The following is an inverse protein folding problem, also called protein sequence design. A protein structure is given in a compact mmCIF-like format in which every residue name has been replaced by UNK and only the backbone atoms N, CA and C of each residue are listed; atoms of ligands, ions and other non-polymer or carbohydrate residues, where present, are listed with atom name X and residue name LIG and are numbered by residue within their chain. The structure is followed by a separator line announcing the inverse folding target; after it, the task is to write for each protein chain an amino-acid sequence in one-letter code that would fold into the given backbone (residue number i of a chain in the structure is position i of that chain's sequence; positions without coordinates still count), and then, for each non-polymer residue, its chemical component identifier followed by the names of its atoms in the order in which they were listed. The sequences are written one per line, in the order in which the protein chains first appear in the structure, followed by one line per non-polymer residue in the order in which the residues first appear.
data_IF_753216828900
#
_entry.id   IF_753216828900
#
_cell.length_a   1.000
_cell.length_b   1.000
_cell.length_c   1.000
_cell.angle_alpha   90.00
_cell.angle_beta   90.00
_cell.angle_gamma   90.00
#
_symmetry.space_group_name_H-M   'P 1'
#
loop_
_entity.id
_entity.type
_entity.pdbx_description
1 polymer ?
#
# COMPACT_ATOMS: atom_id res chain seq x y z
N UNK A 1 12.43 -10.42 8.50
CA UNK A 1 10.88 -10.55 8.75
C UNK A 1 10.82 -10.69 10.66
N UNK A 2 10.53 -10.26 11.57
CA UNK A 2 10.08 -10.49 12.91
C UNK A 2 8.68 -11.01 12.67
N UNK A 3 8.39 -12.05 13.44
CA UNK A 3 7.02 -12.48 13.65
C UNK A 3 6.59 -12.36 14.87
N UNK A 4 5.51 -12.09 14.94
CA UNK A 4 4.33 -12.68 16.11
C UNK A 4 4.08 -13.86 15.80
N UNK A 5 4.92 -14.71 16.83
CA UNK A 5 4.31 -16.34 17.14
C UNK A 5 4.90 -16.72 15.69
N UNK A 6 5.79 -16.17 14.93
CA UNK A 6 6.13 -17.36 13.32
C UNK A 6 5.34 -17.00 12.22
N UNK A 7 4.32 -15.63 12.56
CA UNK A 7 3.32 -15.12 11.80
C UNK A 7 3.84 -13.51 11.26
N UNK A 8 3.63 -13.25 10.08
CA UNK A 8 3.85 -11.38 9.61
C UNK A 8 2.47 -11.10 10.27
N UNK A 9 3.02 -9.52 10.30
CA UNK A 9 2.62 -8.24 11.10
C UNK A 9 2.16 -7.46 9.99
N UNK A 10 0.74 -7.19 9.79
CA UNK A 10 0.26 -5.99 8.48
C UNK A 10 -0.18 -5.20 9.77
N UNK A 11 0.42 -3.98 8.84
CA UNK A 11 -0.88 -2.45 9.73
C UNK A 11 -1.14 -1.43 8.67
N UNK A 12 -2.12 -0.77 9.26
CA UNK A 12 -2.72 0.19 8.54
C UNK A 12 -2.55 1.61 9.23
N UNK A 13 -2.16 2.80 8.60
CA UNK A 13 -2.02 3.90 9.28
C UNK A 13 -2.75 4.84 9.77
N UNK A 14 -4.19 4.35 9.54
CA UNK A 14 -5.76 5.07 9.69
C UNK A 14 -6.09 6.53 9.84
N UNK A 15 -4.86 7.19 10.62
CA UNK A 15 -4.82 8.66 10.63
C UNK A 15 -3.53 8.87 11.06
N UNK A 16 -2.85 9.85 10.77
CA UNK A 16 -1.26 10.69 11.24
C UNK A 16 -1.11 10.58 12.99
N UNK A 17 -2.19 10.76 13.81
CA UNK A 17 -1.68 10.59 15.03
C UNK A 17 -2.05 9.05 15.24
N UNK A 18 -2.95 8.41 14.85
CA UNK A 18 -2.43 6.34 14.98
C UNK A 18 -1.31 5.97 14.40
N UNK A 19 -0.86 6.66 12.98
CA UNK A 19 0.32 6.06 12.34
C UNK A 19 1.42 6.65 13.52
N UNK A 20 1.46 7.44 14.46
CA UNK A 20 2.59 7.86 15.43
C UNK A 20 2.59 6.87 16.20
N UNK A 21 1.47 6.13 16.80
CA UNK A 21 1.41 4.41 17.68
C UNK A 21 2.14 3.62 17.14
N UNK A 22 2.05 3.44 16.04
CA UNK A 22 3.29 2.08 15.39
C UNK A 22 4.78 2.94 15.53
N UNK A 23 5.07 3.54 15.87
CA UNK A 23 7.08 3.81 16.61
C UNK A 23 7.20 3.07 16.91
N UNK A 24 6.83 2.45 18.22
CA UNK A 24 7.42 1.52 19.40
C UNK A 24 7.81 -0.31 18.17
N UNK A 25 6.69 -0.12 17.51
CA UNK A 25 6.59 -1.81 16.33
C UNK A 25 7.37 -1.82 15.20
N UNK A 26 7.57 -0.39 14.86
CA UNK A 26 8.00 -0.20 13.02
C UNK A 26 8.80 -1.21 12.43
N UNK A 27 9.61 -1.52 13.34
CA UNK A 27 11.07 -3.03 13.34
C UNK A 27 10.05 -4.04 13.25
N UNK A 28 8.95 -4.45 13.75
CA UNK A 28 8.02 -5.74 13.79
C UNK A 28 7.10 -5.84 12.86
N UNK A 29 7.32 -4.95 11.83
CA UNK A 29 6.40 -5.13 10.84
C UNK A 29 6.45 -5.24 9.37
N UNK A 30 5.82 -6.42 9.08
CA UNK A 30 6.25 -7.32 7.77
C UNK A 30 5.75 -6.23 6.44
N UNK A 31 4.90 -5.39 7.15
CA UNK A 31 4.62 -4.13 6.06
C UNK A 31 3.33 -3.30 6.76
N UNK A 32 3.66 -1.77 6.33
CA UNK A 32 2.58 -1.00 6.42
C UNK A 32 2.00 -0.25 5.25
N UNK A 33 0.77 0.34 5.03
CA UNK A 33 0.28 0.44 4.10
C UNK A 33 -0.76 1.99 5.09
N UNK A 34 0.03 3.38 4.51
CA UNK A 34 -0.57 4.45 4.73
C UNK A 34 -0.84 5.19 3.72
N UNK A 35 -1.48 6.40 3.92
CA UNK A 35 -1.38 7.90 2.94
C UNK A 35 -0.31 8.54 3.24
N UNK A 36 0.08 9.75 2.21
CA UNK A 36 1.30 10.45 2.49
C UNK A 36 1.39 11.40 3.94
N UNK A 37 -0.18 11.94 4.25
CA UNK A 37 0.14 12.24 5.67
C UNK A 37 0.50 11.15 6.92
N UNK A 38 0.54 10.21 6.39
CA UNK A 38 0.84 9.03 7.95
C UNK A 38 1.73 8.62 7.27
N UNK A 39 2.16 8.84 6.39
CA UNK A 39 3.58 8.61 5.77
C UNK A 39 4.75 9.22 6.65
N UNK A 40 4.17 10.81 6.29
CA UNK A 40 5.13 11.78 6.54
C UNK A 40 5.36 12.25 8.04
N UNK A 41 4.19 12.02 9.25
CA UNK A 41 4.53 11.74 10.43
C UNK A 41 4.90 11.30 10.97
N UNK A 42 5.63 9.81 10.44
CA UNK A 42 6.41 8.80 10.98
C UNK A 42 7.84 8.80 9.89
N UNK A 43 7.81 9.39 8.70
CA UNK A 43 9.18 9.60 7.98
C UNK A 43 9.99 10.94 8.73
N UNK A 44 8.98 11.89 9.30
CA UNK A 44 9.99 13.36 9.46
C UNK A 44 10.02 13.80 8.44
N UNK A 45 10.06 13.32 7.42
CA UNK A 45 10.77 13.95 6.02
C UNK A 45 9.84 13.49 5.11
N UNK A 46 9.34 14.72 3.64
CA UNK A 46 8.47 14.74 2.87
C UNK A 46 8.65 15.31 1.61
N UNK A 47 9.82 15.94 1.55
CA UNK A 47 10.18 16.41 0.04
C UNK A 47 10.28 15.59 -1.09
N UNK A 48 10.06 14.93 -1.20
CA UNK A 48 10.20 13.71 -2.45
C UNK A 48 10.10 12.58 -1.76
N UNK A 49 9.33 11.35 -2.67
CA UNK A 49 9.00 10.52 -2.83
C UNK A 49 10.49 9.52 -2.29
N UNK A 50 11.66 9.83 -2.82
CA UNK A 50 12.78 8.95 -1.89
C UNK A 50 13.35 9.57 -0.96
N UNK A 51 13.44 10.73 -0.35
CA UNK A 51 13.10 11.36 1.11
C UNK A 51 12.22 10.67 1.82
N UNK A 52 10.82 10.48 1.68
CA UNK A 52 9.98 9.99 2.52
C UNK A 52 10.14 8.88 2.54
N UNK A 53 10.44 7.57 1.44
CA UNK A 53 10.91 6.50 1.64
C UNK A 53 12.09 6.13 2.67
N UNK A 54 13.24 6.82 2.65
CA UNK A 54 14.36 6.99 3.13
C UNK A 54 14.23 7.67 4.68
N UNK A 55 13.06 8.27 5.03
CA UNK A 55 12.59 8.98 6.30
C UNK A 55 12.11 7.23 6.82
N UNK A 56 11.22 6.53 6.10
CA UNK A 56 10.71 5.79 7.13
C UNK A 56 11.32 4.66 7.07
N UNK A 57 12.60 4.24 6.77
CA UNK A 57 13.83 3.43 6.84
C UNK A 57 14.46 3.73 7.54
N UNK A 58 14.97 5.21 8.17
CA UNK A 58 15.32 5.46 9.56
C UNK A 58 14.52 5.16 10.48
N UNK A 59 13.33 5.43 10.47
CA UNK A 59 11.99 5.36 11.63
C UNK A 59 11.96 4.02 11.79
N UNK A 60 12.42 2.86 10.94
CA UNK A 60 12.71 1.45 11.50
C UNK A 60 11.63 0.91 10.73
N UNK A 61 11.03 0.93 9.36
CA UNK A 61 10.07 0.07 8.78
C UNK A 61 11.00 -0.51 7.61
N UNK A 62 10.63 -1.76 7.28
CA UNK A 62 11.61 -2.39 6.68
C UNK A 62 10.66 -1.69 5.63
N UNK A 63 9.67 -1.94 4.99
CA UNK A 63 8.76 -1.92 4.21
C UNK A 63 6.89 -1.48 3.91
N UNK A 64 7.23 -0.83 3.17
CA UNK A 64 5.76 0.14 3.25
C UNK A 64 4.92 0.26 2.14
N UNK A 65 3.47 0.86 1.86
CA UNK A 65 3.17 0.90 0.69
C UNK A 65 2.51 2.50 1.20
N UNK A 66 2.51 3.54 0.35
CA UNK A 66 2.21 4.99 0.28
C UNK A 66 1.35 5.24 -0.95
N UNK A 67 0.08 5.13 -0.46
CA UNK A 67 -1.12 6.35 -1.32
C UNK A 67 -0.94 7.63 -1.67
N UNK A 68 -0.74 8.13 -2.78
CA UNK A 68 -0.67 9.57 -2.94
C UNK A 68 -1.96 9.86 -3.46
N UNK A 69 -2.56 11.13 -3.07
CA UNK A 69 -3.61 12.15 -3.45
C UNK A 69 -3.38 12.15 -5.26
N UNK A 70 -2.34 11.97 -5.45
CA UNK A 70 -2.28 12.23 -6.95
C UNK A 70 -2.29 11.19 -8.59
N UNK A 71 -2.80 10.14 -7.02
CA UNK A 71 -3.00 8.65 -8.12
C UNK A 71 -2.12 7.24 -7.94
N UNK A 72 -0.96 8.09 -8.07
CA UNK A 72 0.22 7.05 -7.17
C UNK A 72 0.38 6.62 -6.13
N UNK A 73 1.05 4.96 -6.34
CA UNK A 73 0.91 4.13 -5.04
C UNK A 73 2.34 3.99 -5.02
N UNK A 74 3.13 3.99 -4.00
CA UNK A 74 4.30 4.19 -3.39
C UNK A 74 4.60 2.62 -2.75
N UNK A 75 5.70 1.76 -3.28
CA UNK A 75 6.32 0.41 -2.50
C UNK A 75 7.37 0.61 -2.26
N UNK A 76 7.86 -0.35 -1.28
CA UNK A 76 9.11 -0.36 -1.31
C UNK A 76 9.33 -1.28 0.28
N UNK A 77 10.48 -1.96 -0.13
CA UNK A 77 10.89 -3.06 1.11
C UNK A 77 12.70 -3.26 0.63
N UNK A 78 13.38 -4.27 1.07
CA UNK A 78 14.71 -4.66 1.43
C UNK A 78 15.06 -4.39 0.08
N UNK A 79 14.44 -5.02 -1.11
CA UNK A 79 14.87 -5.13 -2.57
C UNK A 79 15.13 -3.40 -3.30
N UNK A 80 14.13 -2.32 -3.13
CA UNK A 80 14.63 -1.05 -3.18
C UNK A 80 13.01 -0.57 -2.74
N UNK A 81 12.72 0.76 -3.65
CA UNK A 81 11.38 1.38 -3.94
C UNK A 81 11.17 1.68 -5.16
N UNK A 82 9.81 1.12 -5.71
CA UNK A 82 9.34 1.57 -6.50
C UNK A 82 7.72 2.45 -6.32
N UNK A 83 7.17 2.40 -7.82
CA UNK A 83 5.47 3.04 -7.71
C UNK A 83 5.09 1.97 -8.90
N UNK A 84 3.79 2.53 -8.43
CA UNK A 84 2.51 1.77 -9.56
C UNK A 84 1.70 3.07 -9.52
N UNK A 85 1.07 4.03 -11.21
CA UNK A 85 0.71 4.29 -11.43
C UNK A 85 -0.60 3.83 -11.98
N UNK A 86 -2.25 3.59 -11.29
CA UNK A 86 -3.35 3.24 -11.85
C UNK A 86 -3.66 4.03 -13.07
N UNK A 87 -4.02 3.19 -14.08
CA UNK A 87 -4.77 4.23 -14.99
C UNK A 87 -6.04 4.74 -14.42
N UNK A 88 -6.34 6.05 -15.10
CA UNK A 88 -7.51 6.65 -14.70
C UNK A 88 -8.94 6.09 -15.16
N UNK A 89 -9.85 6.23 -14.04
CA UNK A 89 -10.67 5.54 -13.67
C UNK A 89 -11.95 6.52 -12.74
N UNK A 90 -13.19 6.40 -13.11
CA UNK A 90 -14.58 7.01 -12.31
C UNK A 90 -14.23 6.59 -11.04
N UNK A 91 -14.50 7.71 -10.46
CA UNK A 91 -14.23 8.04 -9.22
C UNK A 91 -15.84 7.47 -8.27
N UNK A 92 -16.40 7.25 -7.59
CA UNK A 92 -17.78 6.92 -7.37
C UNK A 92 -17.66 7.10 -5.64
N UNK A 93 -16.77 6.55 -4.62
CA UNK A 93 -16.50 6.40 -3.23
C UNK A 93 -15.05 6.58 -3.60
N UNK A 94 -14.36 7.19 -2.70
CA UNK A 94 -13.05 6.28 -1.94
C UNK A 94 -13.07 5.85 -0.56
N UNK A 95 -14.06 5.70 0.09
CA UNK A 95 -14.09 5.27 1.67
C UNK A 95 -13.94 3.75 1.43
N UNK A 96 -12.93 3.76 2.32
CA UNK A 96 -12.34 2.26 1.94
C UNK A 96 -11.51 1.36 0.96
N UNK A 97 -11.20 2.43 0.50
CA UNK A 97 -10.02 2.13 -1.10
C UNK A 97 -8.72 1.88 -0.41
N UNK A 98 -8.31 2.03 1.11
CA UNK A 98 -7.03 1.92 1.35
C UNK A 98 -7.31 0.70 2.16
N UNK A 99 -8.35 0.30 2.57
CA UNK A 99 -8.43 -0.95 3.08
C UNK A 99 -8.90 -2.31 2.11
N UNK A 100 -9.24 -2.09 1.14
CA UNK A 100 -8.81 -2.38 -0.29
C UNK A 100 -7.88 -3.51 -0.76
N UNK A 101 -7.05 -1.88 -1.04
CA UNK A 101 -5.70 -1.60 -1.39
C UNK A 101 -5.16 -2.90 -0.53
N UNK A 102 -4.77 -2.55 1.06
CA UNK A 102 -4.48 -3.66 1.89
C UNK A 102 -4.61 -5.02 2.22
N UNK A 103 -5.72 -4.97 2.33
CA UNK A 103 -6.41 -6.35 2.06
C UNK A 103 -6.30 -6.93 0.82
N UNK A 104 -6.32 -6.75 -0.26
CA UNK A 104 -6.00 -7.32 -1.63
C UNK A 104 -4.44 -7.44 -1.36
N UNK A 105 -3.81 -6.63 -1.39
CA UNK A 105 -2.30 -6.83 -1.41
C UNK A 105 -1.82 -7.78 -0.49
N UNK A 106 -2.00 -7.55 0.65
CA UNK A 106 -1.44 -8.74 2.14
C UNK A 106 -2.67 -10.49 1.95
N UNK A 107 -3.17 -10.25 0.83
CA UNK A 107 -4.05 -12.02 -0.20
C UNK A 107 -3.17 -12.16 -0.74
N UNK A 108 -2.85 -11.32 -1.68
CA UNK A 108 -1.56 -11.95 -2.86
C UNK A 108 -0.12 -12.11 -2.59
N UNK A 109 0.28 -11.42 -1.43
CA UNK A 109 1.62 -11.95 -0.25
C UNK A 109 1.51 -12.84 0.31
N UNK A 110 0.62 -13.05 1.03
CA UNK A 110 0.28 -14.64 1.49
C UNK A 110 0.02 -16.08 -0.02
N UNK A 111 0.19 -15.28 -0.36
CA UNK A 111 -0.10 -16.58 -2.09
C UNK A 111 1.25 -16.40 -2.42
N UNK A 112 2.51 -16.01 -1.92
CA UNK A 112 3.49 -16.48 -2.17
C UNK A 112 4.39 -15.48 -3.53
N UNK A 113 3.67 -13.81 -3.55
CA UNK A 113 3.73 -13.27 -4.41
C UNK A 113 4.54 -12.04 -3.64
N UNK A 114 5.63 -11.40 -4.74
CA UNK A 114 6.82 -10.39 -4.11
C UNK A 114 5.88 -9.05 -4.34
N UNK A 115 6.17 -7.81 -3.42
CA UNK A 115 5.52 -7.07 -3.00
C UNK A 115 4.86 -6.15 -3.91
N UNK A 116 6.12 -6.14 -5.49
CA UNK A 116 5.44 -5.10 -6.97
C UNK A 116 4.14 -5.88 -7.82
N UNK A 117 4.10 -7.40 -7.47
CA UNK A 117 3.13 -7.67 -8.21
C UNK A 117 1.71 -7.78 -7.05
N UNK A 118 2.42 -8.08 -5.98
CA UNK A 118 0.98 -8.27 -4.74
C UNK A 118 0.26 -6.93 -4.72
N UNK A 119 1.53 -5.84 -4.94
CA UNK A 119 0.58 -3.94 -5.19
C UNK A 119 0.06 -3.86 -6.01
N UNK A 120 0.23 -4.73 -7.22
CA UNK A 120 -0.68 -4.50 -8.59
C UNK A 120 -1.95 -5.23 -8.79
N UNK A 121 -2.37 -6.33 -7.66
CA UNK A 121 -3.42 -6.99 -7.11
C UNK A 121 -4.17 -5.53 -6.29
N UNK A 122 -3.77 -5.51 -5.31
CA UNK A 122 -4.23 -4.25 -4.40
C UNK A 122 -4.45 -3.08 -5.06
N UNK A 123 -3.72 -2.49 -6.05
CA UNK A 123 -4.45 -1.52 -7.20
C UNK A 123 -5.54 -1.52 -7.59
N UNK A 124 -5.42 -3.24 -8.47
CA UNK A 124 -6.70 -3.49 -8.94
C UNK A 124 -7.70 -3.73 -8.32
N UNK A 125 -7.86 -4.24 -7.65
CA UNK A 125 -8.78 -4.46 -6.27
C UNK A 125 -9.41 -2.99 -6.16
N UNK A 126 -8.78 -1.82 -5.62
CA UNK A 126 -8.66 -1.03 -4.92
C UNK A 126 -9.67 -0.21 -6.38
N UNK A 127 -9.45 0.02 -7.14
CA UNK A 127 -9.98 0.73 -8.58
C UNK A 127 -11.50 -0.07 -8.60
N UNK A 128 -11.56 -1.04 -8.53
CA UNK A 128 -12.99 -2.01 -8.63
C UNK A 128 -13.88 -0.81 -6.93
N UNK A 129 -13.11 -1.17 -6.16
CA UNK A 129 -13.89 -0.83 -5.02
C UNK A 129 -14.20 1.01 -5.32
N UNK A 130 -13.85 1.52 -5.67
CA UNK A 130 -13.88 2.91 -6.01
C UNK A 130 -14.85 3.84 -6.70
N UNK A 131 -14.95 2.39 -8.05
CA UNK A 131 -16.30 2.47 -9.22
C UNK A 131 -17.47 2.23 -8.62
N UNK A 132 -17.90 2.17 -7.11
CA UNK A 132 -18.70 1.15 -6.41
C UNK A 132 -19.18 2.38 -5.11
N UNK A 133 -20.69 2.45 -4.87
CA UNK A 133 -20.65 2.89 -3.61
C UNK A 133 -20.76 2.04 -1.94
N UNK A 134 -20.45 1.10 -2.34
CA UNK A 134 -20.34 0.40 -1.63
C UNK A 134 -18.98 -0.54 -0.52
N UNK A 135 -19.23 -0.29 0.36
CA UNK A 135 -17.58 -0.22 1.15
C UNK A 135 -16.95 -1.89 0.93
N UNK A 136 -17.55 -2.48 0.38
CA UNK A 136 -16.56 -3.87 0.22
C UNK A 136 -17.51 -4.84 -0.96
N UNK A 137 -17.34 -3.98 -2.23
CA UNK A 137 -18.14 -4.34 -3.11
C UNK A 137 -17.82 -6.25 -3.98
N UNK A 138 -18.34 -6.90 -4.04
CA UNK A 138 -17.99 -8.05 -4.38
C UNK A 138 -17.83 -8.29 -5.74
N UNK A 139 -16.51 -8.65 -6.33
CA UNK A 139 -16.35 -8.58 -7.83
C UNK A 139 -16.12 -10.32 -7.92
N UNK A 140 -16.04 -10.26 -9.33
CA UNK A 140 -16.35 -11.65 -10.06
C UNK A 140 -14.77 -11.92 -10.22
N UNK A 141 -13.90 -12.93 -10.07
CA UNK A 141 -12.86 -13.11 -11.04
C UNK A 141 -12.27 -12.60 -11.95
N UNK A 142 -12.79 -12.22 -12.95
CA UNK A 142 -13.10 -12.21 -14.34
C UNK A 142 -12.97 -10.31 -14.30
N UNK A 143 -14.02 -9.78 -13.81
CA UNK A 143 -13.57 -8.11 -13.30
C UNK A 143 -12.32 -7.97 -12.68
N UNK A 144 -11.84 -8.79 -11.77
CA UNK A 144 -10.61 -8.44 -11.47
C UNK A 144 -9.17 -8.63 -12.16
N UNK A 145 -9.81 -9.37 -12.73
CA UNK A 145 -8.40 -9.87 -13.80
C UNK A 145 -8.49 -8.82 -15.07
N UNK A 146 -9.63 -8.72 -15.65
CA UNK A 146 -9.86 -7.23 -16.43
C UNK A 146 -9.01 -6.08 -15.69
N UNK A 147 -9.52 -5.82 -14.13
CA UNK A 147 -8.74 -4.74 -13.80
C UNK A 147 -7.54 -4.81 -13.63
N UNK A 148 -6.58 -6.09 -12.88
CA UNK A 148 -5.39 -6.11 -13.43
C UNK A 148 -4.80 -6.16 -14.34
N UNK A 149 -5.16 -6.45 -15.93
CA UNK A 149 -4.47 -6.19 -16.84
C UNK A 149 -4.28 -4.60 -17.43
N UNK A 150 -5.11 -3.68 -16.57
CA UNK A 150 -4.79 -2.38 -16.95
C UNK A 150 -3.86 -1.97 -15.86
N UNK A 151 -3.79 -2.09 -14.73
CA UNK A 151 -2.69 -2.26 -14.06
C UNK A 151 -1.03 -1.93 -14.44
N UNK A 152 -0.69 -1.10 -14.41
CA UNK A 152 1.31 -1.38 -15.25
C UNK A 152 1.87 -1.71 -14.29
N UNK A 153 3.12 -2.50 -14.50
CA UNK A 153 4.14 -3.24 -14.02
C UNK A 153 4.61 -1.77 -13.19
N UNK A 154 4.97 -2.27 -12.01
CA UNK A 154 5.61 -1.42 -11.39
C UNK A 154 6.97 -0.66 -12.00
N UNK A 155 7.44 0.69 -11.50
CA UNK A 155 8.13 1.25 -12.05
C UNK A 155 9.46 1.80 -10.51
N UNK A 156 10.60 1.28 -11.24
CA UNK A 156 11.82 1.23 -10.00
C UNK A 156 11.94 3.09 -9.87
N UNK A 157 11.85 3.61 -8.79
CA UNK A 157 12.34 4.91 -7.73
C UNK A 157 13.44 5.16 -8.54
N UNK A 158 13.47 5.97 -9.30
CA UNK A 158 14.76 6.85 -9.61
C UNK A 158 15.82 7.60 -9.06
#
# INVERSE_FOLDING_TARGET
MVLAAGKPIFAIGVSPDKAERLTPVLGSLALAFMDRREATALASADATDQDLVGGLRRAGLSSGVVTAGNGLVLGFDETGAFSVLPPTRKIVDVAGAGDVLAGATVAALLNGLALPAALREGVAAAMLAIENAELAPAFTAAAFAEALALVPEARELA
#
